data_IF_323927307278
#
_entry.id   IF_323927307278
#
_cell.length_a   1.000
_cell.length_b   1.000
_cell.length_c   1.000
_cell.angle_alpha   90.00
_cell.angle_beta   90.00
_cell.angle_gamma   90.00
#
_symmetry.space_group_name_H-M   'P 1'
#
loop_
_entity.id
_entity.type
_entity.pdbx_description
1 polymer ?
#
# COMPACT_ATOMS: atom_id res chain seq x y z
N UNK A 1 2.09 2.53 -3.95
CA UNK A 1 3.07 1.22 -3.33
C UNK A 1 2.80 0.59 -1.95
N UNK A 2 2.02 1.42 -1.28
CA UNK A 2 1.73 0.95 0.07
C UNK A 2 0.70 -0.15 -0.32
N UNK A 3 -0.30 0.34 -0.48
CA UNK A 3 -1.49 -0.86 -0.51
C UNK A 3 -1.58 -1.80 -1.60
N UNK A 4 -0.50 -1.58 -2.46
CA UNK A 4 0.02 -2.87 -3.60
C UNK A 4 1.25 -3.38 -2.78
N UNK A 5 1.63 -3.34 -1.63
CA UNK A 5 2.39 -3.64 -0.79
C UNK A 5 1.34 -4.98 0.20
N UNK A 6 0.49 -4.55 0.41
CA UNK A 6 -0.94 -5.00 1.28
C UNK A 6 -1.17 -6.41 0.67
N UNK A 7 -1.75 -5.85 -0.61
CA UNK A 7 -2.32 -6.70 -1.44
C UNK A 7 -1.01 -8.07 -1.99
N UNK A 8 0.11 -7.13 -1.83
CA UNK A 8 0.96 -8.62 -2.51
C UNK A 8 1.47 -9.54 -1.52
N UNK A 9 0.50 -10.05 -0.55
CA UNK A 9 1.06 -10.25 0.49
C UNK A 9 0.77 -12.02 0.75
N UNK A 10 -0.57 -12.58 0.09
CA UNK A 10 -0.63 -13.29 -0.34
C UNK A 10 0.17 -14.14 -1.62
N UNK A 11 0.77 -13.61 -1.86
CA UNK A 11 1.85 -13.92 -3.15
C UNK A 11 1.48 -13.30 -4.50
N UNK A 12 0.24 -12.31 -4.66
CA UNK A 12 -0.48 -12.36 -5.92
C UNK A 12 -0.85 -11.09 -5.58
N UNK A 13 -1.53 -9.68 -6.74
CA UNK A 13 -2.73 -9.05 -6.80
C UNK A 13 -3.37 -9.50 -7.69
N UNK A 14 -4.92 -9.90 -7.36
CA UNK A 14 -6.14 -9.55 -7.95
C UNK A 14 -6.38 -8.65 -8.98
N UNK A 15 -7.38 -9.14 -10.03
CA UNK A 15 -7.70 -8.22 -10.61
C UNK A 15 -8.84 -7.42 -10.19
N UNK A 16 -9.06 -7.86 -9.54
CA UNK A 16 -10.07 -7.40 -8.10
C UNK A 16 -9.51 -6.00 -7.21
N UNK A 17 -8.46 -5.97 -7.03
CA UNK A 17 -7.89 -5.63 -6.33
C UNK A 17 -6.97 -4.19 -7.15
N UNK A 18 -6.93 -4.92 -7.74
CA UNK A 18 -6.04 -3.75 -9.12
C UNK A 18 -7.14 -2.86 -9.46
N UNK A 19 -8.48 -3.33 -9.38
CA UNK A 19 -9.42 -2.61 -10.26
C UNK A 19 -9.84 -1.30 -9.02
N UNK A 20 -10.13 -1.92 -7.69
CA UNK A 20 -10.31 -0.94 -6.72
C UNK A 20 -9.35 0.10 -6.57
N UNK A 21 -8.01 -0.26 -6.71
CA UNK A 21 -6.67 0.70 -6.66
C UNK A 21 -7.04 2.02 -7.78
N UNK A 22 -7.10 1.46 -8.56
CA UNK A 22 -7.93 2.16 -10.04
C UNK A 22 -8.68 3.18 -9.86
N UNK A 23 -9.97 2.64 -9.12
CA UNK A 23 -10.97 3.36 -8.55
C UNK A 23 -10.33 4.49 -8.17
N UNK A 24 -9.81 4.23 -6.91
CA UNK A 24 -9.11 5.37 -5.67
C UNK A 24 -8.59 6.05 -6.48
N UNK A 25 -7.24 5.68 -7.46
CA UNK A 25 -6.34 6.57 -7.70
C UNK A 25 -6.80 8.26 -7.93
N UNK A 26 -8.15 8.37 -9.11
CA UNK A 26 -8.36 10.10 -9.10
C UNK A 26 -9.10 10.40 -7.80
N UNK A 27 -9.17 10.10 -6.85
CA UNK A 27 -9.80 10.28 -5.45
C UNK A 27 -8.30 11.08 -4.96
N UNK A 28 -7.22 10.17 -4.66
CA UNK A 28 -5.88 10.24 -4.84
C UNK A 28 -5.18 11.43 -5.03
N UNK A 29 -5.19 11.46 -6.53
CA UNK A 29 -4.86 12.78 -6.90
C UNK A 29 -5.65 13.82 -7.08
N UNK A 30 -7.14 14.21 -6.32
CA UNK A 30 -7.73 15.12 -5.72
C UNK A 30 -7.51 15.72 -4.36
N UNK A 31 -7.41 14.48 -3.56
CA UNK A 31 -6.92 14.98 -2.02
C UNK A 31 -5.50 15.68 -2.21
N UNK A 32 -4.50 14.94 -2.92
CA UNK A 32 -3.07 15.82 -2.76
C UNK A 32 -3.11 16.67 -3.43
N UNK A 33 -3.84 17.25 -4.62
CA UNK A 33 -3.82 18.71 -5.11
C UNK A 33 -4.47 19.38 -4.14
N UNK A 34 -5.75 18.83 -3.28
CA UNK A 34 -6.08 19.82 -2.45
C UNK A 34 -5.52 19.98 -1.38
N UNK A 35 -3.96 19.40 -0.80
CA UNK A 35 -3.25 19.54 0.46
C UNK A 35 -2.59 20.57 -0.14
N UNK A 36 -1.94 20.12 -1.15
CA UNK A 36 -0.03 20.55 -2.00
C UNK A 36 -0.87 21.71 -2.83
N UNK A 37 -2.11 21.98 -3.53
CA UNK A 37 -1.91 22.99 -4.56
C UNK A 37 -1.24 22.51 -6.01
N UNK A 38 -0.60 20.98 -5.91
CA UNK A 38 0.15 20.66 -7.17
C UNK A 38 -0.70 19.04 -7.78
N UNK A 39 -0.69 19.18 -9.08
CA UNK A 39 -1.35 18.20 -9.66
C UNK A 39 -0.15 17.27 -10.18
N UNK A 40 -0.84 15.89 -9.79
CA UNK A 40 -0.07 15.04 -9.96
C UNK A 40 -0.31 14.27 -10.90
N UNK A 41 -0.13 13.09 -11.58
CA UNK A 41 -0.18 12.70 -12.97
C UNK A 41 0.24 11.08 -12.16
N UNK A 42 -0.49 10.39 -11.85
CA UNK A 42 -0.55 8.95 -11.76
C UNK A 42 -0.87 8.09 -12.36
N UNK A 43 0.20 7.42 -12.90
CA UNK A 43 0.38 6.25 -14.06
C UNK A 43 -0.07 4.85 -13.33
N UNK A 44 -0.90 4.12 -12.97
CA UNK A 44 -0.63 2.48 -12.55
C UNK A 44 0.06 1.46 -12.91
N UNK A 45 0.68 1.54 -14.17
CA UNK A 45 1.66 0.81 -14.30
C UNK A 45 2.93 1.36 -13.87
N UNK A 46 3.31 2.65 -13.92
CA UNK A 46 4.37 2.80 -13.55
C UNK A 46 4.82 2.58 -12.06
N UNK A 47 3.70 3.23 -11.40
CA UNK A 47 3.18 2.99 -9.71
C UNK A 47 3.85 1.45 -9.57
N UNK A 48 2.80 0.33 -10.07
CA UNK A 48 3.16 -1.10 -10.15
C UNK A 48 4.49 -1.51 -10.65
N UNK A 49 5.10 -1.02 -11.52
CA UNK A 49 6.32 -1.48 -11.56
C UNK A 49 7.37 -1.07 -10.80
N UNK A 50 7.29 0.39 -10.43
CA UNK A 50 8.22 0.81 -9.31
C UNK A 50 7.88 0.29 -8.10
N UNK A 51 6.58 0.02 -7.53
CA UNK A 51 6.65 -1.25 -6.31
C UNK A 51 7.02 -2.02 -6.38
N UNK A 52 7.35 -3.06 -7.80
CA UNK A 52 7.77 -4.44 -7.92
C UNK A 52 9.68 -4.19 -7.70
N UNK A 53 10.08 -3.13 -8.43
CA UNK A 53 11.28 -2.80 -8.49
C UNK A 53 12.02 -2.88 -6.73
N UNK A 54 10.99 -1.71 -5.96
CA UNK A 54 10.84 -1.65 -4.57
C UNK A 54 11.14 -3.03 -3.68
N UNK A 55 10.15 -3.55 -4.62
CA UNK A 55 9.64 -5.06 -3.43
C UNK A 55 10.90 -6.16 -4.04
N UNK A 56 11.72 -6.13 -5.03
CA UNK A 56 12.34 -7.00 -5.38
C UNK A 56 13.59 -7.61 -4.29
N UNK A 57 14.11 -6.63 -3.79
CA UNK A 57 15.22 -6.79 -2.74
C UNK A 57 14.97 -7.87 -1.32
N UNK A 58 13.12 -8.22 -1.12
CA UNK A 58 12.54 -8.97 -0.11
C UNK A 58 12.33 -9.89 -0.39
N UNK A 59 13.36 -10.94 0.30
CA UNK A 59 13.64 -12.39 0.15
C UNK A 59 12.16 -13.29 0.53
N UNK A 60 11.47 -13.05 0.93
CA UNK A 60 10.25 -13.33 1.38
C UNK A 60 9.19 -12.37 1.72
N UNK A 61 8.64 -11.32 0.76
CA UNK A 61 7.19 -10.34 1.20
C UNK A 61 6.14 -11.02 2.25
N UNK A 62 5.86 -12.28 1.17
CA UNK A 62 4.72 -13.01 2.01
C UNK A 62 4.58 -13.79 3.61
N UNK A 63 6.05 -13.30 4.42
CA UNK A 63 6.02 -13.75 5.69
C UNK A 63 4.87 -12.98 6.22
N UNK A 64 4.21 -13.95 6.85
CA UNK A 64 3.51 -13.26 8.09
C UNK A 64 4.79 -11.84 9.01
N UNK A 65 5.56 -11.77 9.59
CA UNK A 65 6.76 -11.31 10.13
C UNK A 65 6.72 -9.99 9.06
N UNK A 66 7.10 -9.07 9.60
CA UNK A 66 8.06 -8.02 9.04
C UNK A 66 9.66 -7.98 9.17
N UNK A 67 10.33 -7.72 8.09
CA UNK A 67 11.49 -7.75 8.18
C UNK A 67 11.90 -6.22 8.23
N UNK A 68 13.34 -6.12 8.67
CA UNK A 68 14.00 -4.85 9.28
C UNK A 68 13.98 -4.11 8.25
N UNK A 69 14.26 -4.56 6.62
CA UNK A 69 14.11 -3.70 5.58
C UNK A 69 12.83 -2.88 5.05
N UNK A 70 11.59 -3.93 5.33
CA UNK A 70 10.11 -3.39 5.22
C UNK A 70 10.15 -2.03 6.12
N UNK A 71 10.32 -2.30 7.58
CA UNK A 71 10.02 -1.49 8.39
C UNK A 71 10.81 -0.29 8.48
N UNK A 72 11.99 -0.04 8.10
CA UNK A 72 13.42 0.96 7.30
C UNK A 72 12.51 1.27 6.05
N UNK A 73 12.40 1.10 4.91
CA UNK A 73 11.10 1.23 3.74
C UNK A 73 10.52 1.99 3.85
N UNK A 74 9.27 1.89 4.76
CA UNK A 74 7.79 2.10 5.15
C UNK A 74 7.69 3.67 5.77
N UNK A 75 8.37 3.55 7.31
CA UNK A 75 8.89 4.55 8.20
C UNK A 75 9.94 5.70 7.59
N UNK A 76 10.80 5.24 6.66
CA UNK A 76 11.36 6.19 5.63
C UNK A 76 10.32 7.44 5.14
N UNK A 77 9.47 6.41 4.08
CA UNK A 77 8.36 7.31 3.36
C UNK A 77 7.22 7.49 3.79
N UNK A 78 6.58 6.78 4.59
CA UNK A 78 5.07 7.18 5.32
C UNK A 78 5.89 8.33 6.38
N UNK A 79 6.32 9.21 6.34
CA UNK A 79 6.55 9.77 7.90
C UNK A 79 5.66 11.36 8.44
N UNK A 80 4.21 11.45 7.38
CA UNK A 80 3.40 12.02 7.71
C UNK A 80 1.84 11.38 8.53
N UNK A 81 1.38 11.60 9.36
CA UNK A 81 0.81 10.72 10.34
C UNK A 81 -0.67 10.30 9.16
N UNK A 82 -1.06 11.51 8.99
CA UNK A 82 -2.33 11.51 7.77
C UNK A 82 -2.07 10.90 6.86
N UNK A 83 -1.05 10.81 6.18
CA UNK A 83 -0.52 10.22 4.83
C UNK A 83 -0.78 8.51 5.77
N UNK A 84 -0.05 8.06 6.27
CA UNK A 84 -0.35 6.45 7.32
C UNK A 84 -1.72 6.42 7.09
N UNK A 85 -2.41 6.82 7.93
CA UNK A 85 -4.00 7.07 8.20
C UNK A 85 -4.76 6.50 6.65
N UNK A 86 -4.72 7.35 5.48
CA UNK A 86 -4.95 7.12 4.44
C UNK A 86 -4.65 6.24 3.75
N UNK A 87 -3.12 5.44 4.07
CA UNK A 87 -2.31 4.47 3.26
C UNK A 87 -3.16 3.10 3.25
N UNK A 88 -3.26 3.32 4.95
CA UNK A 88 -4.20 2.29 5.70
C UNK A 88 -5.62 1.91 5.35
N UNK A 89 -5.99 3.13 4.88
CA UNK A 89 -7.87 2.90 4.73
C UNK A 89 -7.72 2.30 2.86
N UNK A 90 -7.38 2.69 2.12
CA UNK A 90 -6.70 2.71 1.04
C UNK A 90 -6.41 0.56 0.54
N UNK A 91 -5.06 0.58 1.86
CA UNK A 91 -4.50 -0.80 1.58
C UNK A 91 -5.74 -1.69 2.04
N UNK A 92 -6.38 -1.78 3.01
CA UNK A 92 -8.00 -2.16 3.80
C UNK A 92 -8.78 -2.23 2.60
N UNK A 93 -9.13 -0.89 1.95
CA UNK A 93 -10.12 -1.30 1.05
C UNK A 93 -9.73 -2.21 -0.15
N UNK A 94 -8.93 -1.75 -1.02
CA UNK A 94 -8.34 -2.37 -1.92
C UNK A 94 -8.37 -4.03 -1.52
N UNK A 95 -7.53 -4.35 -0.35
CA UNK A 95 -6.89 -5.97 -0.08
C UNK A 95 -8.55 -6.65 0.52
N UNK A 96 -9.02 -5.81 0.77
CA UNK A 96 -10.68 -6.39 0.63
C UNK A 96 -11.55 -7.30 0.10
N UNK A 97 -11.65 -7.04 -1.32
CA UNK A 97 -12.26 -6.85 -2.52
C UNK A 97 -11.97 -8.17 -2.74
N UNK A 98 -11.10 -8.91 -2.75
CA UNK A 98 -11.05 -10.39 -3.11
C UNK A 98 -11.03 -11.32 -1.76
N UNK A 99 -11.18 -10.84 -0.75
CA UNK A 99 -11.25 -11.36 0.59
C UNK A 99 -9.96 -11.20 1.28
N UNK A 100 -10.06 -10.07 2.29
CA UNK A 100 -8.41 -10.06 3.18
C UNK A 100 -8.13 -10.95 3.75
N UNK A 101 -7.05 -11.83 3.00
CA UNK A 101 -6.22 -12.86 3.47
C UNK A 101 -5.41 -12.89 4.61
N UNK A 102 -5.14 -14.05 5.14
CA UNK A 102 -4.51 -14.15 6.99
C UNK A 102 -3.28 -12.86 6.60
N UNK A 103 -2.38 -13.01 5.49
CA UNK A 103 -0.76 -12.58 5.24
C UNK A 103 -1.02 -10.83 4.96
N UNK A 104 -1.97 -10.55 4.43
CA UNK A 104 -2.52 -9.18 3.88
C UNK A 104 -2.96 -8.63 5.67
N UNK A 105 -3.91 -9.37 5.75
CA UNK A 105 -4.61 -8.91 7.51
C UNK A 105 -3.14 -8.79 8.69
N UNK A 106 -2.36 -9.67 8.51
CA UNK A 106 -1.18 -10.07 9.76
C UNK A 106 -0.39 -8.31 9.34
N UNK A 107 -0.15 -8.37 7.73
CA UNK A 107 0.85 -7.16 8.04
C UNK A 107 -0.03 -5.52 8.03
N UNK A 108 -1.35 -5.97 7.59
CA UNK A 108 -2.13 -4.36 7.94
C UNK A 108 -2.56 -4.68 9.58
N UNK A 109 -2.59 -5.39 9.98
CA UNK A 109 -3.04 -5.02 11.56
C UNK A 109 -1.43 -5.07 12.24
N UNK A 110 0.06 -5.45 11.38
CA UNK A 110 0.97 -4.74 12.00
C UNK A 110 1.31 -3.54 11.64
N UNK A 111 1.56 -3.25 10.61
CA UNK A 111 1.11 -1.69 10.36
C UNK A 111 -0.17 -0.53 11.13
N UNK A 112 -1.02 -0.85 11.23
CA UNK A 112 -2.08 -0.44 12.17
C UNK A 112 -1.40 -0.16 13.33
N UNK A 113 -0.80 -0.96 14.82
CA UNK A 113 -0.43 -1.01 15.61
C UNK A 113 0.73 -0.71 15.66
N UNK A 114 1.52 -0.17 14.93
CA UNK A 114 3.14 0.28 15.20
C UNK A 114 2.68 1.97 14.66
N UNK A 115 2.07 2.48 13.63
CA UNK A 115 1.29 3.88 13.69
C UNK A 115 0.42 4.36 14.24
N UNK A 116 -0.47 3.41 15.39
CA UNK A 116 -1.12 3.84 16.65
C UNK A 116 -2.34 4.10 16.23
N UNK A 117 -2.75 3.41 15.03
CA UNK A 117 -4.35 3.45 14.77
C UNK A 117 -5.00 2.64 15.35
#
# INVERSE_FOLDING_TARGET
MFALYVCAQDGKISKEELKELSAELPVLKKLYFDFNGEFIDFNLDEVMASTYEAMQPFEDLTSSKLTVKEKKLFNTLLTDPKIRDVALLIARGAASIDSLHKKEEAKYNHWAKVWGI
#
